data_IF_976908271314
#
_entry.id   IF_976908271314
#
_cell.length_a   1.000
_cell.length_b   1.000
_cell.length_c   1.000
_cell.angle_alpha   90.00
_cell.angle_beta   90.00
_cell.angle_gamma   90.00
#
_symmetry.space_group_name_H-M   'P 1'
#
loop_
_entity.id
_entity.type
_entity.pdbx_description
1 polymer ?
#
# COMPACT_ATOMS: atom_id res chain seq x y z
N UNK A 1 23.32 -25.49 -59.28
CA UNK A 1 23.40 -26.41 -58.91
C UNK A 1 22.67 -26.42 -57.35
N UNK A 2 21.65 -26.65 -56.64
CA UNK A 2 21.37 -26.59 -55.55
C UNK A 2 22.15 -27.55 -54.68
N UNK A 3 22.43 -27.45 -53.24
CA UNK A 3 22.44 -27.76 -52.10
C UNK A 3 22.08 -27.59 -51.07
N UNK A 4 21.04 -27.59 -50.20
CA UNK A 4 20.85 -26.93 -49.05
C UNK A 4 20.96 -28.24 -48.22
N UNK A 5 21.79 -27.92 -46.99
CA UNK A 5 21.67 -28.78 -45.76
C UNK A 5 20.89 -27.99 -44.47
N UNK A 6 19.75 -28.12 -44.50
CA UNK A 6 18.87 -27.43 -43.35
C UNK A 6 19.48 -28.20 -42.00
N UNK A 7 19.87 -27.60 -41.20
CA UNK A 7 20.06 -28.49 -39.30
C UNK A 7 18.80 -27.89 -38.66
N UNK A 8 17.84 -29.05 -38.63
CA UNK A 8 16.98 -28.73 -37.73
C UNK A 8 17.57 -28.74 -36.00
N UNK A 9 16.91 -27.51 -35.49
CA UNK A 9 17.75 -27.44 -34.09
C UNK A 9 16.08 -27.76 -33.55
N UNK A 10 15.90 -28.88 -33.16
CA UNK A 10 14.68 -29.16 -32.44
C UNK A 10 14.57 -28.85 -30.72
N UNK A 11 13.62 -28.20 -30.33
CA UNK A 11 13.03 -28.13 -29.00
C UNK A 11 14.23 -27.42 -28.04
N UNK A 12 13.25 -26.44 -27.29
CA UNK A 12 12.16 -26.27 -26.25
C UNK A 12 10.79 -25.60 -26.17
N UNK A 13 10.14 -25.65 -26.38
CA UNK A 13 8.59 -24.60 -25.61
C UNK A 13 8.91 -24.97 -24.24
N UNK A 14 9.58 -23.69 -23.49
CA UNK A 14 8.83 -23.68 -22.12
C UNK A 14 7.55 -23.61 -22.03
N UNK A 15 6.70 -24.54 -22.10
CA UNK A 15 5.40 -24.84 -21.67
C UNK A 15 5.38 -23.71 -20.31
N UNK A 16 4.97 -22.51 -20.71
CA UNK A 16 4.08 -21.12 -19.28
C UNK A 16 4.45 -22.27 -18.68
N UNK A 17 4.93 -22.88 -17.05
CA UNK A 17 4.82 -23.17 -15.84
C UNK A 17 3.63 -22.08 -15.53
N UNK A 18 2.60 -22.42 -15.19
CA UNK A 18 1.31 -21.89 -14.40
C UNK A 18 2.42 -22.26 -13.21
N UNK A 19 3.41 -21.86 -12.69
CA UNK A 19 3.95 -21.10 -11.20
C UNK A 19 2.31 -20.75 -10.47
N UNK A 20 2.29 -22.20 -9.71
CA UNK A 20 1.04 -22.10 -8.66
C UNK A 20 1.14 -20.53 -8.05
N UNK A 21 -0.13 -20.34 -7.36
CA UNK A 21 -0.65 -18.87 -7.00
C UNK A 21 0.21 -19.54 -5.73
N UNK A 22 1.46 -19.67 -5.27
CA UNK A 22 1.89 -19.52 -4.39
C UNK A 22 1.23 -18.26 -3.26
N UNK A 23 -0.07 -18.13 -2.62
CA UNK A 23 -0.79 -17.58 -1.91
C UNK A 23 0.32 -16.98 -0.89
N UNK A 24 -0.26 -15.66 -0.43
CA UNK A 24 0.73 -14.66 0.08
C UNK A 24 0.66 -15.16 1.63
N UNK A 25 1.85 -15.72 2.03
CA UNK A 25 2.19 -15.78 3.31
C UNK A 25 2.30 -15.46 3.93
N UNK A 26 1.90 -15.35 5.58
CA UNK A 26 1.83 -14.95 6.96
C UNK A 26 3.23 -13.85 6.77
N UNK A 27 3.19 -13.23 7.22
CA UNK A 27 4.63 -12.33 7.19
C UNK A 27 4.25 -11.03 8.50
N UNK A 28 5.40 -10.55 9.02
CA UNK A 28 5.55 -9.66 10.19
C UNK A 28 6.25 -8.87 9.50
N UNK A 29 5.91 -7.34 9.48
CA UNK A 29 6.42 -5.82 8.88
C UNK A 29 6.83 -5.03 9.91
N UNK A 30 8.08 -4.93 10.29
CA UNK A 30 7.57 -3.85 11.86
C UNK A 30 8.36 -2.31 11.16
N UNK A 31 7.53 -1.39 11.19
CA UNK A 31 7.90 0.14 10.86
C UNK A 31 7.53 0.97 12.14
N UNK A 32 8.63 1.70 12.28
CA UNK A 32 9.11 2.35 14.11
C UNK A 32 8.51 1.30 15.18
N UNK A 33 7.79 2.03 15.91
CA UNK A 33 7.37 1.31 17.46
C UNK A 33 6.19 0.19 16.65
N UNK A 34 5.54 0.04 15.57
CA UNK A 34 4.45 -0.51 14.91
C UNK A 34 5.17 -2.41 14.61
N UNK A 35 4.71 -3.21 14.96
CA UNK A 35 4.65 -4.50 14.59
C UNK A 35 3.35 -4.90 13.74
N UNK A 36 3.35 -4.88 12.61
CA UNK A 36 2.16 -5.38 11.32
C UNK A 36 1.98 -7.16 11.21
N UNK A 37 1.27 -7.43 10.81
CA UNK A 37 0.85 -8.73 10.62
C UNK A 37 0.33 -8.68 9.47
N UNK A 38 0.77 -9.43 8.40
CA UNK A 38 -0.01 -9.48 7.28
C UNK A 38 -0.37 -10.96 6.59
N UNK A 39 -1.43 -11.63 6.50
CA UNK A 39 -2.41 -10.92 6.04
C UNK A 39 -3.12 -11.16 7.95
N UNK A 40 -3.46 -10.16 8.03
CA UNK A 40 -4.72 -10.08 9.29
C UNK A 40 -5.94 -9.55 9.37
N UNK A 41 -7.09 -9.76 10.16
CA UNK A 41 -8.54 -8.92 10.46
C UNK A 41 -8.07 -7.14 11.02
N UNK A 42 -8.99 -6.81 10.91
CA UNK A 42 -9.21 -5.40 11.71
C UNK A 42 -9.47 -5.56 12.86
N UNK A 43 -9.86 -6.31 13.32
CA UNK A 43 -10.13 -7.03 14.51
C UNK A 43 -8.61 -7.45 15.58
N UNK A 44 -7.82 -7.98 14.75
CA UNK A 44 -6.42 -8.47 15.08
C UNK A 44 -5.82 -7.38 15.71
N UNK A 45 -5.54 -6.60 13.96
CA UNK A 45 -4.89 -5.21 14.27
C UNK A 45 -5.24 -3.78 15.27
N UNK A 46 -6.48 -3.71 15.84
CA UNK A 46 -7.20 -3.61 16.46
C UNK A 46 -6.66 -3.59 17.99
N UNK A 47 -7.05 -5.33 18.28
CA UNK A 47 -6.61 -5.97 19.81
C UNK A 47 -4.99 -5.16 19.54
N UNK A 48 -4.37 -6.04 19.03
CA UNK A 48 -2.77 -5.77 18.78
C UNK A 48 -2.21 -4.34 19.29
N UNK A 49 -2.87 -3.53 18.66
CA UNK A 49 -2.70 -2.41 18.40
C UNK A 49 -3.44 -1.30 19.37
N UNK A 50 -4.45 -1.42 20.16
CA UNK A 50 -5.62 -0.58 20.67
C UNK A 50 -5.79 0.02 19.74
N UNK A 51 -6.74 0.61 18.71
CA UNK A 51 -6.86 1.45 17.85
C UNK A 51 -8.46 1.73 17.96
N UNK A 52 -8.20 3.46 17.99
CA UNK A 52 -9.53 4.00 18.18
C UNK A 52 -10.65 3.76 16.81
N UNK A 53 -11.84 3.64 17.06
CA UNK A 53 -12.71 4.05 16.09
C UNK A 53 -13.74 5.04 16.29
N UNK A 54 -13.35 5.60 14.56
CA UNK A 54 -14.35 6.96 14.26
C UNK A 54 -15.35 6.15 13.27
N UNK A 55 -16.59 6.74 13.37
CA UNK A 55 -17.48 6.69 12.35
C UNK A 55 -17.45 7.72 11.02
N UNK A 56 -17.83 7.26 10.47
CA UNK A 56 -17.99 5.53 9.60
C UNK A 56 -17.12 4.73 9.28
N UNK A 57 -16.79 3.57 10.23
CA UNK A 57 -15.74 2.50 9.69
C UNK A 57 -14.38 3.13 9.64
N UNK A 58 -13.85 3.78 10.37
CA UNK A 58 -12.34 4.37 10.42
C UNK A 58 -11.80 3.66 11.87
N UNK A 59 -10.70 3.31 11.64
CA UNK A 59 -9.93 2.61 12.56
C UNK A 59 -8.61 3.84 12.88
N UNK A 60 -7.58 3.88 13.59
CA UNK A 60 -6.87 4.54 13.56
C UNK A 60 -6.21 4.87 15.17
N UNK A 61 -4.83 5.72 14.49
CA UNK A 61 -4.40 5.90 16.34
C UNK A 61 -3.39 6.98 16.27
N UNK A 62 -2.88 7.92 17.15
CA UNK A 62 -2.40 9.08 17.38
C UNK A 62 -0.83 8.60 17.52
N UNK A 63 -0.07 8.86 16.89
CA UNK A 63 1.15 8.31 17.10
C UNK A 63 2.13 9.65 17.78
N UNK A 64 2.03 9.70 19.17
CA UNK A 64 2.62 10.87 20.09
C UNK A 64 3.68 10.94 19.99
N UNK A 65 4.84 10.37 20.11
CA UNK A 65 6.13 10.60 19.26
C UNK A 65 6.72 11.66 18.11
N UNK A 66 6.05 11.07 16.86
CA UNK A 66 6.04 11.70 15.65
C UNK A 66 5.26 12.80 15.44
N UNK A 67 3.75 13.14 16.11
CA UNK A 67 2.60 14.05 15.51
C UNK A 67 1.99 12.88 14.56
N UNK A 68 2.39 12.01 14.24
CA UNK A 68 1.45 11.35 13.47
C UNK A 68 -0.19 10.19 13.52
N UNK A 69 -0.80 10.24 12.14
CA UNK A 69 -1.64 9.05 12.79
C UNK A 69 -1.24 7.54 11.90
N UNK A 70 -1.75 6.25 12.22
CA UNK A 70 -2.10 5.39 11.99
C UNK A 70 -3.31 5.06 11.30
N UNK A 71 -3.72 4.26 10.05
CA UNK A 71 -5.24 4.38 9.84
C UNK A 71 -4.76 2.88 9.08
N UNK A 72 -6.36 2.12 9.13
CA UNK A 72 -6.32 0.85 9.22
C UNK A 72 -6.84 1.60 7.55
N UNK A 73 -7.37 0.51 6.65
CA UNK A 73 -7.98 0.30 5.45
C UNK A 73 -8.19 -1.19 5.35
N UNK A 74 -9.37 -1.59 4.94
CA UNK A 74 -9.62 -2.71 4.46
C UNK A 74 -11.11 -2.81 3.45
N UNK A 75 -10.67 -3.92 2.73
CA UNK A 75 -12.24 -4.14 1.88
C UNK A 75 -13.44 -4.37 1.98
N UNK A 76 -14.23 -3.47 1.89
CA UNK A 76 -15.75 -3.25 2.23
C UNK A 76 -16.42 -4.14 1.65
N UNK A 77 -17.95 -4.63 2.21
CA UNK A 77 -19.28 -5.44 1.75
C UNK A 77 -19.51 -4.57 1.32
N UNK A 78 -20.92 -5.30 0.63
CA UNK A 78 -22.33 -4.34 0.21
C UNK A 78 -23.11 -4.37 1.56
N UNK A 79 -22.81 -5.16 2.58
CA UNK A 79 -23.47 -5.15 3.82
C UNK A 79 -23.11 -4.25 4.87
N UNK A 80 -21.64 -3.42 4.31
CA UNK A 80 -21.20 -2.71 4.92
C UNK A 80 -22.19 -1.15 5.12
N UNK A 81 -22.37 -0.41 6.07
CA UNK A 81 -22.86 0.99 6.27
C UNK A 81 -22.08 1.78 6.52
N UNK A 82 -21.92 2.82 5.51
CA UNK A 82 -20.86 3.69 5.30
C UNK A 82 -21.28 5.03 6.47
N UNK A 83 -21.79 5.27 7.38
CA UNK A 83 -22.90 5.78 8.26
C UNK A 83 -22.22 5.35 9.96
N UNK A 84 -22.66 6.53 10.74
CA UNK A 84 -22.65 6.27 12.17
C UNK A 84 -23.30 5.14 12.99
N UNK A 85 -24.14 4.69 12.68
CA UNK A 85 -24.57 3.42 12.94
C UNK A 85 -24.51 1.82 12.23
N UNK A 86 -22.84 2.03 11.72
CA UNK A 86 -22.45 0.85 11.95
C UNK A 86 -21.32 0.23 13.17
N UNK A 87 -21.66 -0.75 14.31
CA UNK A 87 -21.05 -1.19 15.11
C UNK A 87 -19.65 -1.41 14.83
N UNK A 88 -18.28 -0.77 15.30
CA UNK A 88 -17.20 -1.28 15.31
C UNK A 88 -16.88 -2.68 14.70
N UNK A 89 -17.09 -3.76 15.56
CA UNK A 89 -16.85 -4.97 15.71
C UNK A 89 -17.83 -5.65 14.71
N UNK A 90 -18.54 -5.27 13.93
CA UNK A 90 -19.02 -5.75 12.49
C UNK A 90 -18.11 -5.34 11.53
N UNK A 91 -17.29 -4.69 11.59
CA UNK A 91 -16.14 -4.55 10.73
C UNK A 91 -14.93 -5.71 10.93
N UNK A 92 -14.35 -6.09 12.20
CA UNK A 92 -13.24 -7.09 12.42
C UNK A 92 -12.85 -8.18 12.05
N UNK A 93 -14.12 -8.68 11.18
CA UNK A 93 -13.95 -9.69 10.89
C UNK A 93 -13.08 -9.40 9.01
N UNK A 94 -13.29 -8.52 8.60
CA UNK A 94 -12.78 -7.92 7.75
C UNK A 94 -11.08 -8.17 7.39
N UNK A 95 -10.48 -8.35 6.24
CA UNK A 95 -9.30 -8.58 5.85
C UNK A 95 -8.85 -7.11 5.74
N UNK A 96 -7.37 -7.12 6.23
CA UNK A 96 -6.99 -5.98 6.48
C UNK A 96 -6.64 -5.92 5.01
N UNK A 97 -6.44 -4.31 4.03
CA UNK A 97 -5.91 -4.06 2.72
C UNK A 97 -4.53 -3.59 3.27
N UNK A 98 -4.22 -2.43 3.84
CA UNK A 98 -3.03 -1.48 4.35
C UNK A 98 -3.12 -1.23 5.63
N UNK A 99 -2.12 -0.72 5.97
CA UNK A 99 -1.50 0.42 7.00
C UNK A 99 -1.28 1.63 6.58
N UNK A 100 -1.83 2.93 6.84
CA UNK A 100 -1.14 3.77 6.20
C UNK A 100 -0.98 5.04 7.78
N UNK A 101 0.06 5.34 7.48
CA UNK A 101 1.12 6.45 8.18
C UNK A 101 0.86 7.53 7.59
N UNK A 102 0.17 8.74 8.71
CA UNK A 102 0.56 10.08 8.12
C UNK A 102 1.23 10.87 8.64
N UNK A 103 1.98 11.69 8.19
CA UNK A 103 2.53 12.90 9.22
C UNK A 103 2.26 14.13 8.57
N UNK A 104 2.47 15.33 9.88
CA UNK A 104 2.14 16.46 9.13
C UNK A 104 3.68 16.85 7.77
N UNK A 105 3.62 17.67 7.20
CA UNK A 105 4.82 17.38 6.25
C UNK A 105 5.87 18.72 7.05
N UNK A 106 7.14 18.14 7.15
CA UNK A 106 8.33 19.11 7.25
C UNK A 106 9.15 19.24 6.19
N UNK A 107 10.14 19.92 6.21
CA UNK A 107 11.43 19.67 5.16
C UNK A 107 11.89 18.91 5.14
N UNK A 108 12.39 18.15 4.46
CA UNK A 108 13.30 16.81 4.55
C UNK A 108 12.50 15.37 4.90
N UNK A 109 11.24 15.60 5.39
CA UNK A 109 10.95 14.18 5.92
C UNK A 109 10.54 13.39 5.16
N UNK A 110 9.61 13.34 3.86
CA UNK A 110 9.43 12.43 3.14
C UNK A 110 11.11 11.34 2.81
N UNK A 111 12.24 12.28 2.29
CA UNK A 111 13.60 11.80 2.23
C UNK A 111 14.14 10.78 3.15
N UNK A 112 13.73 11.55 4.31
CA UNK A 112 14.33 10.41 5.75
C UNK A 112 13.54 9.30 5.78
N UNK A 113 12.23 9.26 5.85
CA UNK A 113 11.55 8.28 5.79
C UNK A 113 11.85 7.38 4.98
N UNK A 114 12.15 7.41 3.56
CA UNK A 114 12.67 7.06 1.83
C UNK A 114 13.75 6.29 2.82
N UNK A 115 14.61 7.22 3.18
CA UNK A 115 15.97 6.28 3.71
C UNK A 115 15.73 5.42 4.32
N UNK A 116 15.22 5.51 5.49
CA UNK A 116 15.32 5.19 6.75
C UNK A 116 14.26 3.49 6.19
N UNK A 117 13.51 3.54 5.36
CA UNK A 117 12.45 2.11 5.02
C UNK A 117 13.87 1.71 3.62
N UNK A 118 13.94 2.20 3.22
CA UNK A 118 15.40 1.58 2.12
C UNK A 118 16.18 0.95 3.17
N UNK A 119 16.51 1.59 3.64
CA UNK A 119 18.04 1.04 4.90
C UNK A 119 17.20 -0.40 5.75
N UNK A 120 15.83 -0.20 5.94
CA UNK A 120 15.67 -1.25 6.80
C UNK A 120 15.34 -2.78 5.75
N UNK A 121 15.08 -2.79 4.65
CA UNK A 121 14.51 -4.18 3.98
C UNK A 121 15.85 -3.88 2.93
N UNK A 122 17.09 -3.13 2.75
CA UNK A 122 17.86 -3.71 1.96
C UNK A 122 17.43 -2.50 0.18
N UNK A 123 16.20 -2.30 0.12
CA UNK A 123 15.93 -2.03 -1.36
C UNK A 123 15.84 -0.49 -1.38
N UNK A 124 15.47 -0.19 -3.17
CA UNK A 124 15.55 1.13 -3.37
C UNK A 124 14.21 1.66 -3.70
N UNK A 125 13.38 2.54 -3.75
CA UNK A 125 12.27 3.22 -3.46
C UNK A 125 12.24 3.72 -5.47
N UNK A 126 10.94 2.80 -6.50
CA UNK A 126 11.31 3.46 -7.73
C UNK A 126 9.81 4.12 -7.95
N UNK A 127 10.31 5.51 -8.53
CA UNK A 127 9.29 6.20 -8.79
C UNK A 127 8.52 5.99 -10.25
N UNK A 128 7.10 5.93 -9.71
CA UNK A 128 5.82 5.51 -10.39
C UNK A 128 5.38 6.70 -10.80
N UNK A 129 5.08 6.95 -12.11
CA UNK A 129 4.43 8.35 -12.34
C UNK A 129 2.94 8.08 -13.07
N UNK A 130 2.10 7.91 -11.98
CA UNK A 130 0.70 7.61 -12.21
C UNK A 130 0.14 8.73 -13.67
N UNK A 131 -0.17 8.19 -14.86
CA UNK A 131 -1.13 9.12 -15.99
C UNK A 131 -2.08 9.38 -15.39
N UNK A 132 -2.64 10.68 -16.09
CA UNK A 132 -4.00 11.41 -15.78
C UNK A 132 -4.99 10.67 -16.29
N UNK A 133 -6.22 10.60 -15.63
CA UNK A 133 -7.34 10.22 -16.69
C UNK A 133 -7.77 11.07 -17.62
N UNK A 134 -8.32 10.76 -18.74
CA UNK A 134 -8.20 11.18 -19.70
C UNK A 134 -9.84 12.67 -19.70
N UNK A 135 -10.11 12.55 -18.72
CA UNK A 135 -11.68 13.49 -18.41
C UNK A 135 -11.42 14.88 -17.45
N UNK A 136 -11.26 15.68 -17.66
CA UNK A 136 -11.49 17.17 -16.77
C UNK A 136 -10.43 17.81 -16.10
N UNK A 137 -10.37 18.95 -16.23
CA UNK A 137 -10.19 19.89 -14.88
C UNK A 137 -8.39 19.60 -14.58
N UNK A 138 -7.68 20.77 -14.78
CA UNK A 138 -6.35 21.03 -13.90
C UNK A 138 -5.82 19.96 -13.23
N UNK A 139 -5.33 18.94 -14.11
CA UNK A 139 -4.26 17.64 -13.75
C UNK A 139 -3.40 17.94 -13.14
N UNK A 140 -3.80 17.20 -11.59
CA UNK A 140 -2.87 17.45 -10.28
C UNK A 140 -2.06 16.02 -10.41
N UNK A 141 -0.68 16.14 -11.14
CA UNK A 141 0.35 15.05 -10.63
C UNK A 141 0.61 14.38 -9.70
N UNK A 142 0.25 13.05 -9.64
CA UNK A 142 1.02 12.62 -8.40
C UNK A 142 2.09 11.75 -8.69
N UNK A 143 3.42 12.32 -7.90
CA UNK A 143 4.58 10.79 -7.82
C UNK A 143 4.68 10.15 -6.58
N UNK A 144 4.89 8.66 -7.02
CA UNK A 144 4.51 7.76 -6.26
C UNK A 144 6.04 7.13 -5.99
N UNK A 145 6.19 7.08 -5.06
CA UNK A 145 7.15 5.96 -4.88
C UNK A 145 7.08 4.72 -4.37
N UNK A 146 7.28 4.02 -5.15
CA UNK A 146 7.45 2.70 -4.43
C UNK A 146 8.14 1.58 -3.91
N UNK A 147 7.80 1.00 -2.73
CA UNK A 147 9.21 -0.38 -2.55
C UNK A 147 8.93 -1.82 -2.13
N UNK A 148 8.72 -2.48 -3.35
CA UNK A 148 8.61 -4.35 -3.23
C UNK A 148 9.25 -4.67 -1.80
N UNK A 149 8.76 -4.80 -0.36
CA UNK A 149 9.14 -5.35 0.21
C UNK A 149 9.72 -6.92 0.03
N UNK A 150 8.57 -7.73 -0.62
CA UNK A 150 9.05 -8.74 -0.88
C UNK A 150 7.42 -8.99 -2.14
N UNK A 151 6.83 -10.29 -1.92
CA UNK A 151 6.06 -10.86 -3.23
C UNK A 151 4.41 -9.91 -3.33
N UNK A 152 4.28 -10.01 -1.69
CA UNK A 152 2.64 -10.16 -0.95
C UNK A 152 3.14 -8.45 -0.41
N UNK A 153 4.28 -7.69 -0.31
CA UNK A 153 4.09 -6.61 0.60
C UNK A 153 4.83 -5.39 -0.48
N UNK A 154 3.82 -3.99 -0.29
CA UNK A 154 4.77 -2.76 -1.16
C UNK A 154 4.48 -1.55 -0.36
N UNK A 155 5.21 -1.08 0.19
CA UNK A 155 5.70 0.43 1.02
C UNK A 155 5.37 1.62 -0.50
N UNK A 156 4.25 2.08 -0.39
CA UNK A 156 3.80 3.51 -1.14
C UNK A 156 4.17 4.63 -0.26
N UNK A 157 4.91 5.66 -0.70
CA UNK A 157 5.04 6.47 -0.16
C UNK A 157 5.28 8.03 -1.05
N UNK A 158 4.24 8.90 -0.67
CA UNK A 158 3.76 10.36 -1.70
C UNK A 158 3.48 11.43 -0.90
N UNK A 159 3.35 12.52 -0.99
CA UNK A 159 3.00 13.86 -0.14
C UNK A 159 1.75 13.88 -0.64
N UNK A 160 0.58 14.57 0.09
CA UNK A 160 -0.45 15.14 -0.04
C UNK A 160 -0.33 16.10 -0.80
N UNK A 161 -1.83 16.05 -1.90
CA UNK A 161 -1.75 17.30 -3.02
C UNK A 161 -1.72 18.95 -2.24
N UNK A 162 -1.36 20.19 -3.08
CA UNK A 162 -0.78 20.78 -2.33
C UNK A 162 -2.53 22.19 -2.24
N UNK A 163 -3.10 21.69 -2.13
CA UNK A 163 -4.39 22.12 -1.84
C UNK A 163 -4.16 23.25 -0.72
N UNK A 164 -3.83 23.15 0.51
CA UNK A 164 -3.43 24.05 1.36
C UNK A 164 -1.87 23.52 2.24
N UNK A 165 -0.96 24.45 2.25
CA UNK A 165 -0.14 24.35 2.58
C UNK A 165 0.01 24.19 3.77
N UNK A 166 -0.75 24.47 4.70
CA UNK A 166 -0.63 24.22 6.18
C UNK A 166 -1.16 22.50 6.42
N UNK A 167 -1.70 21.99 5.97
CA UNK A 167 -2.65 20.83 5.53
C UNK A 167 -1.80 19.77 5.02
N UNK A 168 -0.50 20.11 4.82
CA UNK A 168 0.60 19.20 3.86
C UNK A 168 0.60 17.78 4.57
N UNK A 169 0.67 16.38 4.56
CA UNK A 169 0.69 15.29 4.79
C UNK A 169 1.99 14.57 3.93
N UNK A 170 2.88 13.79 4.34
CA UNK A 170 3.45 12.38 4.21
C UNK A 170 2.63 11.12 3.70
N UNK A 171 2.46 10.87 3.21
CA UNK A 171 1.74 9.25 3.70
C UNK A 171 2.76 8.14 3.06
N UNK A 172 2.64 7.63 4.22
CA UNK A 172 3.69 6.26 3.77
C UNK A 172 2.53 4.84 4.26
N UNK A 173 2.50 3.91 2.91
CA UNK A 173 1.09 3.00 3.16
C UNK A 173 1.66 1.83 2.85
N UNK A 174 1.68 0.77 3.63
CA UNK A 174 1.90 -0.88 3.49
C UNK A 174 1.11 -1.54 3.08
N UNK A 175 1.09 -1.36 1.64
CA UNK A 175 0.09 -2.46 0.83
C UNK A 175 -0.01 -4.05 0.89
N UNK A 176 -0.64 -4.03 1.18
CA UNK A 176 -0.71 -6.59 1.00
C UNK A 176 -1.35 -6.99 -0.16
N UNK A 177 -0.76 -7.75 -0.95
CA UNK A 177 -1.20 -8.00 -1.67
C UNK A 177 -2.59 -7.31 -2.86
N UNK A 178 -1.49 -6.32 -3.33
CA UNK A 178 -1.95 -5.25 -4.48
C UNK A 178 -1.16 -4.98 -6.10
N UNK A 179 -1.52 -5.34 -6.74
CA UNK A 179 -1.44 -5.41 -8.32
C UNK A 179 -0.66 -3.95 -8.39
N UNK A 180 0.16 -3.66 -9.37
CA UNK A 180 0.41 -2.50 -9.52
C UNK A 180 -0.75 -1.35 -9.89
N UNK A 181 -1.46 -1.52 -10.03
CA UNK A 181 -2.99 -0.71 -10.67
C UNK A 181 -3.58 -0.25 -9.33
N UNK A 182 -3.93 -1.52 -8.52
CA UNK A 182 -4.43 -1.23 -7.27
C UNK A 182 -3.37 -0.50 -6.21
N UNK A 183 -2.28 -0.42 -6.50
CA UNK A 183 -1.63 -0.07 -5.54
C UNK A 183 -1.69 1.94 -5.78
N UNK A 184 -1.78 2.35 -6.98
CA UNK A 184 -1.69 3.49 -7.67
C UNK A 184 -3.15 3.77 -7.01
N UNK A 185 -4.14 2.87 -7.62
CA UNK A 185 -5.55 3.84 -7.26
C UNK A 185 -5.23 3.75 -5.43
N UNK A 186 -5.17 2.94 -4.55
CA UNK A 186 -4.79 3.10 -3.13
C UNK A 186 -4.10 4.38 -2.91
N UNK A 187 -3.41 4.62 -3.29
CA UNK A 187 -2.11 5.52 -3.14
C UNK A 187 -2.92 7.15 -3.65
N UNK A 188 -4.07 7.20 -4.19
CA UNK A 188 -4.96 8.51 -4.96
C UNK A 188 -6.24 8.17 -3.54
N UNK A 189 -6.52 7.48 -3.37
CA UNK A 189 -8.07 7.23 -2.17
C UNK A 189 -7.48 7.79 -1.54
N UNK A 190 -6.23 8.16 -0.84
CA UNK A 190 -6.22 8.62 0.50
C UNK A 190 -5.54 10.00 0.79
N UNK A 191 -5.46 11.04 -0.56
CA UNK A 191 -4.87 12.18 -0.83
C UNK A 191 -6.15 13.23 -0.78
#
# INVERSE_FOLDING_TARGET
MINYLISFSIFYFSLFGNQPDEGCVSETISYMDWKMIFPSTVGDAVKAHQLDYKPPGFYYKNLSKNNGEVILTYKYKLSDFNNEYQPKETLFPRELDSYIFRFPEKPGLQDSLKIALEKTYGKKFQLTKAASSPKAVKVQKYDFLFLSVNSCTTIGITSSPEMQKSDRKIVVRFLYNHSPEEQISAMRGYL
#
